data_IF_242536081479
#
_entry.id   IF_242536081479
#
_cell.length_a   1.000
_cell.length_b   1.000
_cell.length_c   1.000
_cell.angle_alpha   90.00
_cell.angle_beta   90.00
_cell.angle_gamma   90.00
#
_symmetry.space_group_name_H-M   'P 1'
#
loop_
_entity.id
_entity.type
_entity.pdbx_description
1 polymer ?
#
# COMPACT_ATOMS: atom_id res chain seq x y z
N UNK A 1 5.08 21.53 -18.45
CA UNK A 1 4.55 20.64 -17.70
C UNK A 1 3.45 19.67 -17.83
N UNK A 2 2.26 20.75 -18.10
CA UNK A 2 1.29 19.79 -18.40
C UNK A 2 1.14 18.52 -19.45
N UNK A 3 1.38 19.16 -21.25
CA UNK A 3 2.14 18.11 -21.43
C UNK A 3 2.81 17.16 -21.48
N UNK A 4 3.37 16.94 -20.75
CA UNK A 4 4.37 16.26 -20.13
C UNK A 4 3.48 14.81 -19.13
N UNK A 5 2.95 15.99 -18.02
CA UNK A 5 2.19 14.95 -17.31
C UNK A 5 0.91 13.94 -18.05
N UNK A 6 -0.05 14.54 -18.71
CA UNK A 6 -0.86 13.53 -20.01
C UNK A 6 -0.13 12.58 -20.38
N UNK A 7 1.55 13.11 -20.89
CA UNK A 7 2.04 11.73 -22.26
C UNK A 7 2.21 10.93 -20.76
N UNK A 8 2.85 10.74 -19.54
CA UNK A 8 3.33 10.20 -18.65
C UNK A 8 1.84 9.33 -18.28
N UNK A 9 0.90 9.35 -18.26
CA UNK A 9 -0.23 9.48 -17.73
C UNK A 9 -0.85 8.13 -19.06
N UNK A 10 -1.07 8.66 -19.76
CA UNK A 10 -1.58 7.73 -21.07
C UNK A 10 0.21 6.61 -21.52
N UNK A 11 1.27 6.85 -21.23
CA UNK A 11 2.18 5.83 -21.61
C UNK A 11 1.98 4.61 -20.13
N UNK A 12 1.65 5.35 -19.47
CA UNK A 12 1.33 4.46 -17.93
C UNK A 12 0.49 3.66 -18.22
N UNK A 13 -1.07 3.90 -18.45
CA UNK A 13 -1.89 2.95 -18.83
C UNK A 13 -1.59 2.37 -19.74
N UNK A 14 -1.07 2.71 -20.68
CA UNK A 14 -0.71 2.03 -22.41
C UNK A 14 0.02 1.01 -22.21
N UNK A 15 0.58 0.96 -21.51
CA UNK A 15 2.61 -0.46 -21.34
C UNK A 15 2.10 -0.64 -19.99
N UNK A 16 1.21 -0.65 -18.67
CA UNK A 16 0.89 -0.83 -17.43
C UNK A 16 0.03 -1.59 -17.45
N UNK A 17 -1.04 -1.14 -17.86
CA UNK A 17 -2.66 -1.93 -17.32
C UNK A 17 -2.47 -3.33 -18.61
N UNK A 18 -3.01 -4.37 -17.69
CA UNK A 18 -3.11 -5.82 -18.28
C UNK A 18 -4.19 -5.80 -17.78
N UNK A 19 -5.04 -5.56 -19.18
CA UNK A 19 -6.87 -5.86 -19.28
C UNK A 19 -7.05 -7.35 -18.56
N UNK A 20 -6.00 -8.45 -18.83
CA UNK A 20 -6.95 -9.76 -18.79
C UNK A 20 -6.59 -9.83 -17.06
N UNK A 21 -5.56 -9.41 -16.01
CA UNK A 21 -5.48 -8.83 -15.08
C UNK A 21 -6.26 -8.14 -14.32
N UNK A 22 -6.61 -7.15 -14.47
CA UNK A 22 -7.34 -6.04 -14.71
C UNK A 22 -6.83 -4.93 -13.15
N UNK A 23 -5.84 -5.00 -13.69
CA UNK A 23 -4.63 -4.70 -12.64
C UNK A 23 -3.42 -3.65 -13.48
N UNK A 24 -2.91 -2.91 -12.73
CA UNK A 24 -1.76 -2.00 -13.02
C UNK A 24 -0.50 -2.93 -12.40
N UNK A 25 0.28 -3.41 -13.46
CA UNK A 25 1.50 -4.26 -13.21
C UNK A 25 2.94 -4.38 -13.86
N UNK A 26 4.04 -4.23 -13.27
CA UNK A 26 5.00 -3.71 -13.24
C UNK A 26 6.04 -4.34 -15.05
N UNK A 27 6.30 -3.32 -15.62
CA UNK A 27 6.81 -3.67 -16.87
C UNK A 27 8.50 -3.74 -16.93
N UNK A 28 9.11 -5.00 -16.94
CA UNK A 28 11.01 -4.96 -16.79
C UNK A 28 11.31 -3.85 -17.68
N UNK A 29 12.73 -3.04 -17.48
CA UNK A 29 13.36 -2.49 -18.74
C UNK A 29 13.79 -3.09 -19.41
N UNK A 30 14.01 -4.30 -19.35
CA UNK A 30 14.88 -5.27 -20.38
C UNK A 30 14.01 -5.22 -21.99
N UNK A 31 15.18 -5.92 -22.69
CA UNK A 31 14.87 -5.37 -24.33
C UNK A 31 13.71 -6.80 -24.74
N UNK A 32 12.29 -6.13 -24.77
CA UNK A 32 11.37 -7.48 -24.99
C UNK A 32 10.39 -7.72 -23.88
N UNK A 33 10.85 -7.07 -22.75
CA UNK A 33 10.11 -7.27 -21.59
C UNK A 33 8.43 -7.30 -21.94
N UNK A 34 7.99 -8.08 -21.17
CA UNK A 34 6.16 -8.47 -20.60
C UNK A 34 6.05 -7.95 -19.21
N UNK A 35 4.35 -7.67 -19.13
CA UNK A 35 4.23 -7.55 -17.71
C UNK A 35 4.51 -8.94 -16.85
N UNK A 36 4.93 -8.08 -15.65
CA UNK A 36 5.32 -9.39 -14.82
C UNK A 36 3.69 -9.93 -14.09
N UNK A 37 3.59 -10.92 -13.86
CA UNK A 37 3.09 -12.39 -13.90
C UNK A 37 2.03 -12.05 -12.13
N UNK A 38 2.16 -10.73 -11.39
CA UNK A 38 2.03 -10.88 -10.17
C UNK A 38 1.50 -9.32 -10.10
N UNK A 39 0.24 -9.31 -9.27
CA UNK A 39 -0.06 -7.79 -8.74
C UNK A 39 0.45 -7.68 -7.54
N UNK A 40 1.42 -6.13 -7.75
CA UNK A 40 1.76 -6.07 -6.55
C UNK A 40 0.68 -4.59 -5.98
N UNK A 41 1.04 -4.30 -4.94
CA UNK A 41 0.34 -3.04 -3.68
C UNK A 41 0.68 -1.78 -4.48
N UNK A 42 1.88 -1.53 -5.19
CA UNK A 42 1.85 -0.29 -5.87
C UNK A 42 1.42 -0.14 -7.21
N UNK A 43 0.59 -0.97 -7.76
CA UNK A 43 -0.56 -1.00 -8.58
C UNK A 43 -1.27 0.08 -8.74
N UNK A 44 -1.64 0.37 -7.27
CA UNK A 44 -2.62 1.60 -6.58
C UNK A 44 -2.30 2.56 -7.01
N UNK A 45 -0.83 2.91 -6.70
CA UNK A 45 -0.06 4.18 -6.73
C UNK A 45 -0.87 5.29 -7.77
N UNK A 46 -1.87 5.20 -8.81
CA UNK A 46 -1.60 6.14 -9.70
C UNK A 46 -2.93 6.73 -9.09
N UNK A 47 -3.99 6.40 -8.42
CA UNK A 47 -4.96 7.11 -7.63
C UNK A 47 -4.57 7.54 -6.51
N UNK A 48 -3.24 7.72 -5.51
CA UNK A 48 -2.81 8.69 -5.08
C UNK A 48 -2.54 9.85 -5.46
N UNK A 49 -2.30 9.81 -6.75
CA UNK A 49 -2.02 11.01 -7.71
C UNK A 49 -3.38 11.56 -8.67
N UNK A 50 -4.06 10.80 -8.15
CA UNK A 50 -5.66 11.31 -9.32
C UNK A 50 -5.09 11.40 -10.79
N UNK A 51 -4.14 10.19 -11.04
CA UNK A 51 -3.70 9.76 -12.57
C UNK A 51 -4.67 8.97 -13.50
N UNK A 52 -5.30 7.93 -12.23
CA UNK A 52 -6.21 6.88 -12.69
C UNK A 52 -7.69 7.27 -12.98
N UNK A 53 -8.54 6.90 -14.10
CA UNK A 53 -9.93 7.45 -14.59
C UNK A 53 -11.04 6.16 -13.87
N UNK A 54 -12.11 6.42 -13.67
CA UNK A 54 -12.85 5.20 -13.20
C UNK A 54 -13.22 4.00 -13.89
N UNK A 55 -12.52 3.92 -15.48
CA UNK A 55 -12.59 2.97 -16.41
C UNK A 55 -11.73 2.04 -15.69
N UNK A 56 -10.33 1.87 -14.99
CA UNK A 56 -9.61 1.08 -14.33
C UNK A 56 -10.02 0.88 -12.64
N UNK A 57 -11.27 1.28 -12.48
CA UNK A 57 -11.73 1.09 -10.76
C UNK A 57 -11.89 0.00 -10.66
N UNK A 58 -11.98 -0.93 -11.68
CA UNK A 58 -12.17 -2.61 -11.66
C UNK A 58 -11.07 -3.11 -10.91
N UNK A 59 -9.62 -2.85 -10.32
CA UNK A 59 -8.51 -3.28 -10.10
C UNK A 59 -8.70 -3.29 -7.95
N UNK A 60 -9.73 -2.68 -7.35
CA UNK A 60 -10.28 -2.21 -6.25
C UNK A 60 -10.52 -3.46 -5.82
N UNK A 61 -11.24 -4.28 -6.33
CA UNK A 61 -12.00 -5.46 -5.96
C UNK A 61 -10.27 -6.41 -5.48
N UNK A 62 -9.32 -6.36 -5.97
CA UNK A 62 -8.65 -7.31 -5.36
C UNK A 62 -8.12 -6.73 -4.04
N UNK A 63 -8.04 -5.38 -3.52
CA UNK A 63 -7.72 -4.69 -1.94
C UNK A 63 -8.09 -5.50 -0.88
N UNK A 64 -9.75 -5.69 -0.87
CA UNK A 64 -10.45 -6.21 -0.27
C UNK A 64 -10.61 -7.73 0.35
N UNK A 65 -9.70 -8.52 -0.45
CA UNK A 65 -9.58 -10.00 -0.95
C UNK A 65 -8.51 -10.59 0.31
N UNK A 66 -8.81 -11.54 0.72
CA UNK A 66 -7.62 -12.48 1.42
C UNK A 66 -7.12 -13.19 0.54
N UNK A 67 -7.16 -13.56 -0.64
CA UNK A 67 -6.59 -13.93 -1.70
C UNK A 67 -5.55 -13.11 -2.17
N UNK A 68 -5.64 -12.00 -2.37
CA UNK A 68 -4.62 -11.27 -3.21
C UNK A 68 -4.33 -10.31 -2.10
N UNK A 69 -4.85 -9.10 -1.22
CA UNK A 69 -4.16 -8.03 -0.90
C UNK A 69 -4.19 -8.32 0.94
N UNK A 70 -5.74 -8.24 1.27
CA UNK A 70 -6.38 -7.82 3.04
C UNK A 70 -5.34 -9.32 3.42
N UNK A 71 -4.60 -8.60 4.24
CA UNK A 71 -4.39 -9.10 5.80
C UNK A 71 -4.99 -9.22 6.80
N UNK A 72 -4.46 -9.52 7.95
CA UNK A 72 -4.86 -9.29 9.22
C UNK A 72 -3.90 -7.76 10.08
N UNK A 73 -3.02 -7.76 9.51
CA UNK A 73 -2.17 -6.31 9.61
C UNK A 73 -1.69 -5.83 9.24
N UNK A 74 -2.47 -5.92 7.67
CA UNK A 74 -2.11 -4.68 6.99
C UNK A 74 -2.15 -5.53 5.33
N UNK A 75 -2.45 -4.31 4.07
CA UNK A 75 -2.46 -5.58 3.06
C UNK A 75 -0.79 -6.10 2.58
N UNK A 76 -0.68 -7.14 1.93
CA UNK A 76 0.06 -7.73 1.42
C UNK A 76 1.30 -6.44 0.32
N UNK A 77 2.02 -6.72 0.09
CA UNK A 77 2.33 -5.93 -1.17
C UNK A 77 2.79 -6.71 -2.09
N UNK A 78 2.50 -8.25 -2.05
CA UNK A 78 2.15 -8.60 -3.60
C UNK A 78 1.18 -9.39 -3.21
N UNK A 79 0.22 -10.21 -4.53
CA UNK A 79 -1.02 -10.90 -4.11
C UNK A 79 -0.73 -12.14 -3.60
N UNK A 80 -1.64 -12.56 -2.45
CA UNK A 80 -1.23 -13.87 -1.82
C UNK A 80 -1.54 -15.36 -1.90
N UNK A 81 -2.30 -15.56 -3.44
CA UNK A 81 -2.05 -16.46 -4.22
C UNK A 81 -1.18 -16.67 -5.69
N UNK A 82 -0.28 -15.75 -5.12
CA UNK A 82 1.27 -15.73 -6.16
C UNK A 82 2.03 -17.00 -5.85
N UNK A 83 2.38 -17.57 -6.67
CA UNK A 83 3.22 -18.95 -6.23
C UNK A 83 4.84 -17.94 -5.55
N UNK A 84 4.96 -16.94 -6.22
CA UNK A 84 6.44 -16.14 -5.25
C UNK A 84 6.11 -15.41 -4.34
N UNK A 85 4.70 -15.28 -3.51
CA UNK A 85 4.45 -14.70 -2.76
C UNK A 85 4.93 -15.43 -1.34
N UNK A 86 5.81 -14.69 -0.41
CA UNK A 86 6.22 -15.49 0.41
C UNK A 86 6.56 -13.95 2.18
N UNK A 87 6.97 -14.48 2.88
CA UNK A 87 6.93 -13.54 4.29
C UNK A 87 8.02 -14.62 4.79
N UNK A 88 9.16 -14.00 5.04
CA UNK A 88 10.17 -14.66 5.26
C UNK A 88 11.30 -14.08 6.51
N UNK A 89 11.78 -14.69 7.40
CA UNK A 89 12.91 -14.17 8.27
C UNK A 89 14.09 -14.46 8.04
N UNK A 90 14.18 -14.49 6.09
CA UNK A 90 15.70 -14.82 5.99
C UNK A 90 15.97 -13.98 4.82
N UNK A 91 17.23 -13.98 4.11
CA UNK A 91 17.77 -12.91 3.20
C UNK A 91 18.19 -11.40 3.99
N UNK A 92 17.49 -10.69 2.64
CA UNK A 92 17.48 -9.10 3.15
C UNK A 92 16.05 -8.89 4.10
N UNK A 93 16.40 -8.16 4.75
CA UNK A 93 15.04 -7.81 5.78
C UNK A 93 14.07 -7.02 4.86
N UNK A 94 14.84 -6.22 3.88
CA UNK A 94 13.66 -5.18 3.17
C UNK A 94 12.92 -6.03 1.98
N UNK A 95 11.80 -6.40 2.25
CA UNK A 95 11.11 -7.28 1.60
C UNK A 95 9.95 -6.73 1.04
N UNK A 96 9.62 -7.13 -0.31
CA UNK A 96 8.72 -6.69 -0.81
C UNK A 96 7.80 -7.38 -1.75
N UNK A 97 8.06 -8.70 -1.83
CA UNK A 97 7.04 -10.09 -1.92
C UNK A 97 6.03 -10.53 -1.46
N UNK A 98 5.73 -9.98 -0.27
CA UNK A 98 4.14 -10.35 0.91
C UNK A 98 4.01 -9.78 1.85
N UNK A 99 5.70 -8.91 2.81
CA UNK A 99 5.17 -8.59 3.89
C UNK A 99 4.88 -7.29 3.78
N UNK A 100 3.66 -6.74 4.63
CA UNK A 100 2.68 -5.41 4.62
C UNK A 100 4.48 -4.49 4.96
N UNK A 101 3.89 -3.16 4.29
CA UNK A 101 4.66 -1.83 4.15
C UNK A 101 3.67 -0.34 4.78
N UNK A 102 4.25 -0.33 5.92
CA UNK A 102 3.11 0.68 6.72
C UNK A 102 3.07 2.23 4.85
N UNK A 103 4.74 2.25 4.58
CA UNK A 103 4.64 3.39 3.16
C UNK A 103 3.32 2.89 2.50
N UNK A 104 3.88 1.82 1.80
CA UNK A 104 2.26 1.45 0.83
C UNK A 104 0.95 1.13 1.31
N UNK A 105 0.96 0.61 2.55
CA UNK A 105 -0.45 0.89 3.15
C UNK A 105 -0.86 2.31 3.02
N UNK A 106 -0.04 3.21 3.12
CA UNK A 106 -0.77 4.69 3.21
C UNK A 106 -0.45 5.07 2.04
N UNK A 107 0.11 4.85 0.83
CA UNK A 107 0.00 5.24 -0.62
C UNK A 107 -1.38 4.50 -1.00
N UNK A 108 -2.11 3.44 -0.40
CA UNK A 108 -2.84 2.79 -1.34
C UNK A 108 -4.06 3.30 -0.36
N UNK A 109 -4.00 3.37 0.56
CA UNK A 109 -5.22 4.64 1.51
C UNK A 109 -5.36 6.20 0.94
N UNK A 110 -4.16 6.46 0.45
CA UNK A 110 -4.65 8.21 -0.70
C UNK A 110 -5.18 7.40 -1.66
N UNK A 111 -5.20 6.46 -1.90
CA UNK A 111 -5.09 5.90 -3.31
C UNK A 111 -6.85 5.76 -3.34
N UNK A 112 -7.21 5.30 -2.26
CA UNK A 112 -8.61 4.98 -2.00
C UNK A 112 -9.55 6.04 -2.03
N UNK A 113 -9.00 7.27 -0.89
CA UNK A 113 -9.67 7.86 -0.59
C UNK A 113 -9.90 8.96 -1.84
N UNK A 114 -9.11 9.04 -2.52
CA UNK A 114 -9.38 10.07 -3.57
C UNK A 114 -10.36 9.16 -4.55
N UNK A 115 -10.03 7.85 -4.71
CA UNK A 115 -11.10 7.30 -5.71
C UNK A 115 -12.26 7.53 -5.13
N UNK A 116 -13.13 7.25 -3.70
CA UNK A 116 -14.41 7.56 -3.38
C UNK A 116 -15.03 8.81 -3.55
N UNK A 117 -13.39 9.51 -3.49
CA UNK A 117 -14.32 10.97 -3.50
C UNK A 117 -14.67 11.24 -5.18
N UNK A 118 -13.69 11.15 -5.71
CA UNK A 118 -13.47 11.88 -6.64
C UNK A 118 -13.94 10.68 -8.31
N UNK A 119 -14.53 9.42 -7.78
CA UNK A 119 -15.10 8.53 -8.98
C UNK A 119 -15.98 8.12 -8.50
N UNK A 120 -17.07 7.66 -9.54
CA UNK A 120 -18.38 6.72 -9.53
C UNK A 120 -17.78 5.35 -9.49
N UNK A 121 -17.87 4.19 -9.11
CA UNK A 121 -17.69 3.15 -8.96
C UNK A 121 -18.31 2.18 -7.89
N UNK A 122 -18.60 0.90 -7.45
CA UNK A 122 -19.06 0.03 -7.02
C UNK A 122 -18.07 -1.33 -6.36
N UNK A 123 -16.49 -1.25 -6.69
CA UNK A 123 -15.56 -2.21 -6.15
C UNK A 123 -15.38 -1.98 -4.97
N UNK A 124 -15.32 -0.94 -4.50
CA UNK A 124 -14.70 -0.64 -2.95
C UNK A 124 -15.81 0.69 -2.37
N UNK A 125 -16.21 0.74 -1.12
CA UNK A 125 -16.59 2.01 -0.30
C UNK A 125 -16.07 1.86 0.67
N UNK A 126 -16.97 3.57 1.43
CA UNK A 126 -16.53 3.98 2.58
C UNK A 126 -16.00 3.41 4.15
N UNK A 127 -17.16 1.66 3.97
CA UNK A 127 -16.19 0.86 5.28
C UNK A 127 -15.22 -0.16 5.03
N UNK A 128 -15.07 -0.13 3.44
CA UNK A 128 -13.45 -0.83 3.56
C UNK A 128 -12.59 0.51 3.45
N UNK A 129 -12.68 1.22 3.47
CA UNK A 129 -11.28 2.15 3.51
C UNK A 129 -11.58 2.42 5.35
N UNK A 130 -12.31 2.69 6.08
CA UNK A 130 -12.45 2.90 7.38
C UNK A 130 -11.78 1.23 7.88
N UNK A 131 -12.26 -0.35 7.45
CA UNK A 131 -11.85 -1.20 7.77
C UNK A 131 -10.16 -0.77 7.38
N UNK A 132 -9.72 -1.06 6.60
CA UNK A 132 -8.08 -0.94 5.82
C UNK A 132 -7.31 -0.07 6.51
N UNK A 133 -7.55 1.18 6.85
CA UNK A 133 -7.15 2.22 8.02
C UNK A 133 -7.44 1.73 9.62
N UNK A 134 -7.97 1.11 9.82
CA UNK A 134 -8.58 0.58 11.18
C UNK A 134 -7.41 -0.46 11.38
N UNK A 135 -6.88 -1.69 10.48
CA UNK A 135 -6.41 -2.67 10.50
C UNK A 135 -4.86 -1.65 10.84
N UNK A 136 -4.51 -0.50 9.88
CA UNK A 136 -3.07 -0.03 9.54
C UNK A 136 -2.91 0.38 11.21
N UNK A 137 -3.73 1.45 11.71
CA UNK A 137 -3.70 2.20 12.98
C UNK A 137 -3.23 0.78 13.92
N UNK A 138 -3.53 -0.65 13.86
CA UNK A 138 -3.48 -1.22 14.84
C UNK A 138 -2.32 -2.15 14.89
N UNK A 139 -2.03 -2.14 13.36
CA UNK A 139 -0.63 -2.99 13.46
C UNK A 139 0.44 -1.83 13.43
N UNK A 140 0.57 -0.33 14.21
CA UNK A 140 1.43 0.06 14.80
C UNK A 140 1.71 0.14 15.82
N UNK A 141 1.93 -0.87 16.46
CA UNK A 141 2.78 -1.64 17.72
C UNK A 141 3.57 -3.06 17.73
N UNK A 142 4.34 -2.84 18.79
CA UNK A 142 5.24 -3.49 19.08
C UNK A 142 5.20 -4.39 20.06
N UNK A 143 4.41 -5.84 20.26
CA UNK A 143 4.54 -6.48 21.62
C UNK A 143 5.64 -7.61 22.08
N UNK A 144 5.71 -6.98 23.64
CA UNK A 144 6.97 -7.53 24.11
C UNK A 144 6.97 -8.96 24.51
N UNK A 145 7.59 -9.64 25.34
CA UNK A 145 7.66 -10.89 25.67
C UNK A 145 6.59 -11.21 27.02
N UNK A 146 5.84 -9.91 26.96
CA UNK A 146 5.04 -9.80 28.63
C UNK A 146 3.91 -9.66 27.75
N UNK A 147 3.69 -9.31 26.36
CA UNK A 147 2.39 -8.94 25.91
C UNK A 147 2.23 -7.57 26.15
N UNK A 148 3.18 -6.97 26.35
CA UNK A 148 3.11 -5.43 26.60
C UNK A 148 3.17 -4.82 25.11
N UNK A 149 1.76 -3.96 24.72
CA UNK A 149 1.60 -3.74 23.82
C UNK A 149 2.31 -2.00 23.60
N UNK A 150 3.65 -1.76 22.41
CA UNK A 150 3.96 0.13 22.87
C UNK A 150 4.30 0.57 21.50
N UNK A 151 3.67 1.56 21.27
CA UNK A 151 3.82 2.17 20.18
C UNK A 151 4.82 1.82 19.52
N UNK A 152 4.74 1.72 17.89
CA UNK A 152 6.13 1.34 17.20
C UNK A 152 5.87 1.29 15.92
N UNK A 153 6.96 1.86 15.19
CA UNK A 153 7.09 1.94 13.27
C UNK A 153 8.02 1.38 13.02
N UNK A 154 8.16 0.55 11.97
CA UNK A 154 9.66 0.34 11.61
C UNK A 154 9.25 -0.60 9.78
N UNK A 155 10.35 -0.39 9.40
CA UNK A 155 9.84 -0.64 7.47
C UNK A 155 8.56 -1.60 7.22
N UNK A 156 9.13 -2.75 7.58
CA UNK A 156 7.79 -4.15 7.24
C UNK A 156 7.61 -5.20 8.63
N UNK A 157 6.52 -5.19 8.63
CA UNK A 157 5.40 -6.07 9.12
C UNK A 157 5.22 -7.60 8.71
N UNK A 158 4.76 -8.90 9.22
CA UNK A 158 4.45 -9.83 9.01
C UNK A 158 2.88 -9.31 8.89
N UNK A 159 2.12 -9.74 8.01
CA UNK A 159 1.31 -9.29 7.65
C UNK A 159 0.02 -10.31 8.55
N UNK A 160 0.40 -11.30 8.61
CA UNK A 160 -0.61 -12.63 9.52
C UNK A 160 -0.07 -11.96 10.79
N UNK A 161 0.88 -12.40 11.22
CA UNK A 161 1.10 -12.22 13.19
C UNK A 161 1.63 -10.57 13.66
N UNK A 162 1.73 -9.55 12.56
CA UNK A 162 1.61 -8.21 13.49
C UNK A 162 3.51 -8.29 13.52
N UNK A 163 4.46 -8.80 13.46
CA UNK A 163 5.54 -8.87 13.91
C UNK A 163 6.33 -7.95 12.74
N UNK A 164 7.27 -7.23 13.44
CA UNK A 164 7.85 -6.36 12.81
C UNK A 164 9.18 -7.09 12.23
N UNK A 165 9.18 -7.07 11.40
CA UNK A 165 9.99 -8.34 9.94
C UNK A 165 11.57 -8.05 10.25
N UNK A 166 11.50 -6.51 9.73
CA UNK A 166 12.73 -5.90 9.72
C UNK A 166 13.74 -5.88 10.97
N UNK A 167 13.04 -5.49 11.70
CA UNK A 167 13.29 -5.45 13.78
C UNK A 167 13.72 -7.04 13.85
N UNK A 168 12.59 -7.82 14.00
CA UNK A 168 13.45 -8.90 14.20
C UNK A 168 14.68 -9.70 13.71
N UNK A 169 14.79 -9.36 12.27
CA UNK A 169 15.86 -10.10 11.86
C UNK A 169 17.18 -9.06 11.85
N UNK A 170 17.20 -7.86 12.11
CA UNK A 170 18.11 -7.14 12.65
C UNK A 170 18.50 -7.29 13.87
N UNK A 171 17.34 -7.72 14.90
CA UNK A 171 17.78 -7.08 16.33
C UNK A 171 18.75 -9.19 16.60
N UNK A 172 18.31 -10.00 15.60
CA UNK A 172 18.96 -11.40 15.26
C UNK A 172 20.62 -11.85 15.04
N UNK A 173 20.66 -10.54 13.84
CA UNK A 173 22.13 -10.92 13.20
C UNK A 173 23.19 -9.33 13.74
N UNK A 174 22.91 -8.96 14.45
CA UNK A 174 23.60 -7.52 15.44
C UNK A 174 23.76 -7.43 16.32
N UNK A 175 25.01 -8.17 17.10
CA UNK A 175 24.87 -7.73 18.63
C UNK A 175 24.45 -6.50 19.47
N UNK A 176 24.32 -5.36 18.65
CA UNK A 176 23.55 -4.36 19.02
C UNK A 176 22.39 -4.21 18.16
N UNK A 177 21.32 -3.95 18.27
CA UNK A 177 20.17 -3.95 17.18
C UNK A 177 20.53 -2.72 16.58
N UNK A 178 20.87 -2.63 15.07
CA UNK A 178 20.75 -1.08 14.49
C UNK A 178 19.47 -0.51 14.35
N UNK A 179 19.37 0.94 14.80
CA UNK A 179 18.15 1.53 14.87
C UNK A 179 17.71 1.68 13.18
N UNK A 180 18.17 1.33 12.36
CA UNK A 180 17.92 2.04 11.27
C UNK A 180 16.68 1.22 10.65
N UNK A 181 15.44 1.99 10.32
CA UNK A 181 13.78 1.68 9.56
C UNK A 181 13.04 1.61 11.14
N UNK A 182 13.80 2.25 12.25
CA UNK A 182 12.75 2.32 12.90
C UNK A 182 12.41 4.23 13.00
N UNK A 183 11.05 4.28 13.61
CA UNK A 183 10.75 5.54 13.69
C UNK A 183 10.66 5.57 12.06
N UNK A 184 10.18 5.04 11.22
CA UNK A 184 10.34 5.39 9.47
C UNK A 184 9.29 5.91 9.36
N UNK A 185 9.51 7.07 8.62
CA UNK A 185 8.78 8.12 8.18
C UNK A 185 6.93 8.03 7.82
N UNK A 186 6.27 8.06 8.76
CA UNK A 186 5.07 7.93 8.84
C UNK A 186 4.04 9.01 8.47
N UNK A 187 4.43 10.36 8.61
CA UNK A 187 3.64 11.63 8.75
C UNK A 187 2.31 11.73 7.96
N UNK A 188 2.72 10.86 6.80
CA UNK A 188 1.46 10.66 5.45
C UNK A 188 0.00 9.63 6.75
N UNK A 189 0.12 9.13 7.80
CA UNK A 189 -0.57 8.64 8.70
C UNK A 189 -1.79 9.70 9.28
N UNK A 190 -0.71 11.56 9.71
CA UNK A 190 -2.07 11.92 9.95
C UNK A 190 -2.81 12.94 8.76
N UNK A 191 -1.82 12.64 7.56
CA UNK A 191 -2.63 13.20 6.46
C UNK A 191 -3.72 12.55 6.09
N UNK A 192 -3.97 11.01 5.86
CA UNK A 192 -4.90 9.93 5.90
C UNK A 192 -6.23 10.12 7.29
N UNK A 193 -5.79 10.98 8.37
CA UNK A 193 -6.95 11.31 9.44
C UNK A 193 -7.37 12.86 8.88
N UNK A 194 -6.50 13.45 8.29
CA UNK A 194 -7.35 14.72 8.69
C UNK A 194 -8.36 14.62 6.78
N UNK A 195 -7.30 14.14 5.67
CA UNK A 195 -8.04 14.30 4.27
C UNK A 195 -8.82 13.36 4.02
N UNK A 196 -8.80 11.60 4.63
CA UNK A 196 -9.25 10.80 4.70
C UNK A 196 -10.44 10.27 5.35
N UNK A 197 -10.29 9.91 6.88
CA UNK A 197 -11.07 9.95 7.70
C UNK A 197 -12.22 11.08 7.96
N UNK A 198 -11.44 12.15 8.22
CA UNK A 198 -12.57 13.63 8.65
C UNK A 198 -12.74 13.81 7.18
N UNK A 199 -12.13 14.29 6.33
CA UNK A 199 -12.64 14.82 4.58
C UNK A 199 -12.20 15.97 4.33
N UNK A 200 -11.50 16.43 5.57
CA UNK A 200 -10.86 18.19 5.16
C UNK A 200 -9.99 18.50 4.14
N UNK A 201 -10.49 18.55 2.57
CA UNK A 201 -9.60 18.35 1.76
C UNK A 201 -9.11 20.09 1.37
N UNK A 202 -8.30 20.19 0.52
CA UNK A 202 -7.84 21.83 0.05
C UNK A 202 -8.97 21.86 -1.28
N UNK A 203 -9.40 23.38 -1.26
CA UNK A 203 -10.81 23.35 -2.38
C UNK A 203 -9.43 24.40 -3.78
N UNK A 204 -9.85 24.36 -5.13
CA UNK A 204 -9.32 25.45 -5.65
C UNK A 204 -9.95 26.27 -5.45
N UNK A 205 -11.38 26.54 -4.68
CA UNK A 205 -12.13 27.25 -4.36
C UNK A 205 -11.63 27.99 -2.66
N UNK A 206 -11.85 29.13 -2.56
CA UNK A 206 -11.66 29.79 -1.50
C UNK A 206 -12.32 29.03 -0.34
N UNK A 207 -13.16 27.85 -0.20
CA UNK A 207 -13.92 27.59 0.74
C UNK A 207 -13.11 26.05 0.97
N UNK A 208 -12.90 25.57 2.15
CA UNK A 208 -12.77 24.18 2.18
C UNK A 208 -14.00 22.84 2.24
N UNK A 209 -13.91 22.08 1.47
CA UNK A 209 -14.46 21.15 1.51
C UNK A 209 -14.24 20.54 2.53
N UNK A 210 -15.58 19.77 2.93
CA UNK A 210 -15.49 18.96 4.49
C UNK A 210 -16.25 17.69 4.17
#
# INVERSE_FOLDING_TARGET
LETEACRIKENMFKYLWDPKAEFLKVLSVEKNASLKDVRELHGYTPWAFDLASADYAVAWKFLMNTRHFLAPYGPTTAEQCHPQFKVAYEGHECQWNGPSWPYATSMTLVGLANLLNNQTQSFVDSRDFITLFSIYARSLYKKDANGILTPWIDENLNPFTGDWISRTMLSTRHQKPEERGKDYNHSLFCDLVINGLIGIRPSEEEELDV
#
